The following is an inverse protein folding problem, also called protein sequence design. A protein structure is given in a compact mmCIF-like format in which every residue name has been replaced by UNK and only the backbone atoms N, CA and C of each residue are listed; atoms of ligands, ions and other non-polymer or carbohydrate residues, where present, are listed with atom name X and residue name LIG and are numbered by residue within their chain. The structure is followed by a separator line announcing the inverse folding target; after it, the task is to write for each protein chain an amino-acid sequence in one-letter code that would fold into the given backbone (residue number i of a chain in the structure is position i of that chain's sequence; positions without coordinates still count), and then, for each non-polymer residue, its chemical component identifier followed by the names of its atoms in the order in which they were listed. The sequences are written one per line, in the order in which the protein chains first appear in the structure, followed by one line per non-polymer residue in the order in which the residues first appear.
data_IF_414229513205
#
_entry.id   IF_414229513205
#
_cell.length_a   1.000
_cell.length_b   1.000
_cell.length_c   1.000
_cell.angle_alpha   90.00
_cell.angle_beta   90.00
_cell.angle_gamma   90.00
#
_symmetry.space_group_name_H-M   'P 1'
#
loop_
_entity.id
_entity.type
_entity.pdbx_description
1 polymer ?
#
# COMPACT_ATOMS: atom_id res chain seq x y z
N UNK A 1 -1.81 11.30 12.86
CA UNK A 1 -1.98 9.79 12.03
C UNK A 1 -1.48 8.65 12.93
N UNK A 2 -2.36 7.70 12.85
CA UNK A 2 -2.09 6.86 14.14
C UNK A 2 -0.64 6.19 13.55
N UNK A 3 -0.16 5.61 14.45
CA UNK A 3 1.62 4.51 14.35
C UNK A 3 1.43 2.86 14.15
N UNK A 4 0.17 2.95 14.97
CA UNK A 4 0.16 1.33 15.45
C UNK A 4 -1.85 1.06 14.64
N UNK A 5 -2.05 -0.17 14.55
CA UNK A 5 -3.44 -0.80 14.57
C UNK A 5 -4.28 -0.39 15.79
N UNK A 6 -3.49 -1.16 16.76
CA UNK A 6 -3.85 -1.11 18.20
C UNK A 6 -4.27 0.66 18.68
N UNK A 7 -3.82 1.67 18.15
CA UNK A 7 -4.34 2.96 18.70
C UNK A 7 -5.51 3.44 17.38
N UNK A 8 -5.91 2.31 16.51
CA UNK A 8 -6.77 2.74 15.99
C UNK A 8 -8.22 2.35 16.57
N UNK A 9 -9.23 3.03 16.99
CA UNK A 9 -10.71 2.87 17.18
C UNK A 9 -11.13 1.85 16.21
N UNK A 10 -11.72 0.77 16.67
CA UNK A 10 -12.34 0.00 16.08
C UNK A 10 -13.48 0.66 15.12
N UNK A 11 -14.10 1.63 15.26
CA UNK A 11 -15.05 1.96 14.05
C UNK A 11 -14.21 2.39 12.72
N UNK A 12 -13.03 3.31 13.14
CA UNK A 12 -12.26 3.61 11.97
C UNK A 12 -10.92 2.29 11.47
N UNK A 13 -11.15 1.21 11.46
CA UNK A 13 -10.64 0.01 11.28
C UNK A 13 -11.01 -0.56 9.77
N UNK A 14 -9.96 -0.49 9.06
CA UNK A 14 -10.32 -0.76 6.84
C UNK A 14 -11.43 -1.85 7.51
N UNK A 15 -11.53 -2.79 8.21
CA UNK A 15 -12.03 -4.19 8.40
C UNK A 15 -13.99 -3.76 8.18
N UNK A 16 -13.85 -2.30 8.92
CA UNK A 16 -14.94 -2.14 9.34
C UNK A 16 -16.06 -1.59 8.23
N UNK A 17 -15.27 -1.47 6.63
CA UNK A 17 -16.05 -0.41 5.88
C UNK A 17 -16.08 -1.81 4.19
N UNK A 18 -15.88 -3.11 4.80
CA UNK A 18 -15.91 -4.21 3.85
C UNK A 18 -17.22 -4.00 2.99
N UNK A 19 -18.66 -3.55 3.27
CA UNK A 19 -19.52 -3.08 2.91
C UNK A 19 -19.89 -2.72 1.75
N UNK A 20 -18.85 -1.23 2.44
CA UNK A 20 -18.95 -0.47 1.30
C UNK A 20 -18.27 0.06 0.22
N UNK A 21 -17.14 -0.84 -0.19
CA UNK A 21 -16.27 -1.38 -0.89
C UNK A 21 -16.46 -1.96 -1.58
N UNK A 22 -17.06 -3.83 -1.19
CA UNK A 22 -17.44 -4.59 -2.18
C UNK A 22 -17.68 -4.11 -3.68
N UNK A 23 -16.77 -4.63 -4.63
CA UNK A 23 -17.44 -4.54 -5.77
C UNK A 23 -16.67 -3.37 -6.64
N UNK A 24 -16.16 -1.89 -5.53
CA UNK A 24 -15.44 -1.39 -6.68
C UNK A 24 -13.75 -1.22 -6.77
N UNK A 25 -14.16 -0.64 -8.04
CA UNK A 25 -12.46 -0.77 -8.47
C UNK A 25 -12.09 0.72 -8.35
N UNK A 26 -11.76 0.83 -7.21
CA UNK A 26 -11.17 2.16 -6.41
C UNK A 26 -9.63 2.10 -7.00
N UNK A 27 -9.19 1.23 -7.33
CA UNK A 27 -7.60 1.43 -8.07
C UNK A 27 -7.93 1.76 -9.79
N UNK A 28 -8.51 1.49 -10.33
CA UNK A 28 -8.79 2.32 -11.64
C UNK A 28 -8.71 3.83 -11.32
N UNK A 29 -9.82 4.43 -11.13
CA UNK A 29 -9.92 5.59 -10.59
C UNK A 29 -8.87 6.43 -9.43
N UNK A 30 -7.88 5.84 -8.48
CA UNK A 30 -6.79 6.35 -8.20
C UNK A 30 -5.54 6.29 -9.79
N UNK A 31 -5.44 4.93 -10.41
CA UNK A 31 -4.86 5.30 -12.00
C UNK A 31 -4.63 6.44 -12.17
N UNK A 32 -6.13 6.39 -13.20
CA UNK A 32 -6.40 7.29 -13.56
C UNK A 32 -6.37 8.70 -13.68
N UNK A 33 -5.64 8.97 -12.45
CA UNK A 33 -5.74 10.49 -12.23
C UNK A 33 -4.36 10.63 -11.87
N UNK A 34 -3.33 9.44 -11.11
CA UNK A 34 -2.26 9.46 -10.84
C UNK A 34 -1.03 8.95 -11.90
N UNK A 35 -1.04 8.35 -13.08
CA UNK A 35 -0.83 7.67 -13.92
C UNK A 35 -0.50 8.38 -15.09
N UNK A 36 0.23 9.26 -15.10
CA UNK A 36 0.49 10.47 -16.72
C UNK A 36 0.63 10.02 -18.13
N UNK A 37 1.03 7.97 -17.79
CA UNK A 37 1.31 7.53 -18.96
C UNK A 37 1.08 5.87 -19.02
N UNK A 38 0.90 5.76 -20.68
CA UNK A 38 -0.01 4.27 -20.55
C UNK A 38 1.10 3.33 -20.14
N UNK A 39 2.67 3.59 -19.89
CA UNK A 39 3.61 2.64 -19.58
C UNK A 39 3.35 2.60 -17.83
N UNK A 40 2.83 3.56 -17.15
CA UNK A 40 2.41 3.77 -15.66
C UNK A 40 1.29 2.96 -15.45
N UNK A 41 0.77 3.29 -16.04
CA UNK A 41 -0.77 2.42 -15.78
C UNK A 41 -1.10 0.88 -16.07
N UNK A 42 0.37 0.51 -17.14
CA UNK A 42 0.32 -0.45 -17.27
C UNK A 42 1.02 -1.67 -16.02
N UNK A 43 1.82 -0.85 -15.45
CA UNK A 43 2.67 -1.04 -14.31
C UNK A 43 2.12 -1.05 -12.99
N UNK A 44 1.24 0.15 -13.02
CA UNK A 44 0.23 0.22 -12.07
C UNK A 44 -0.77 -1.03 -11.93
N UNK A 45 -1.41 -1.35 -13.03
CA UNK A 45 -2.12 -2.43 -13.12
C UNK A 45 -1.49 -4.12 -12.58
N UNK A 46 -0.47 -4.02 -12.87
CA UNK A 46 0.38 -5.05 -12.73
C UNK A 46 0.61 -5.32 -11.47
N UNK A 47 1.07 -4.25 -10.63
CA UNK A 47 0.99 -3.91 -9.10
C UNK A 47 0.08 -4.15 -8.05
N UNK A 48 -1.13 -3.40 -8.94
CA UNK A 48 -2.59 -3.68 -8.55
C UNK A 48 -2.86 -5.65 -8.40
N UNK A 49 -2.83 -6.21 -9.97
CA UNK A 49 -3.00 -7.39 -9.64
C UNK A 49 -2.24 -8.33 -9.20
N UNK A 50 -1.17 -8.39 -8.70
CA UNK A 50 -0.35 -8.74 -7.74
C UNK A 50 -0.34 -8.81 -6.14
N UNK A 51 -1.11 -7.86 -5.96
CA UNK A 51 -1.25 -7.64 -4.48
C UNK A 51 -2.72 -7.87 -4.23
N UNK A 52 -3.84 -7.79 -5.62
CA UNK A 52 -5.31 -8.72 -5.04
C UNK A 52 -4.34 -10.16 -5.24
N UNK A 53 -4.32 -10.56 -5.72
CA UNK A 53 -3.39 -12.32 -6.23
C UNK A 53 -2.91 -12.72 -4.36
N UNK A 54 -2.31 -11.45 -3.75
CA UNK A 54 -1.83 -12.09 -2.58
C UNK A 54 -2.99 -12.20 -1.89
N UNK A 55 -3.88 -11.10 -1.58
CA UNK A 55 -4.93 -10.91 -0.38
C UNK A 55 -6.05 -11.76 -0.72
N UNK A 56 -5.88 -12.59 -2.02
CA UNK A 56 -7.31 -13.41 -1.99
C UNK A 56 -7.35 -14.41 -1.30
N UNK A 57 -6.31 -15.07 -0.65
CA UNK A 57 -6.44 -15.99 0.47
C UNK A 57 -6.90 -15.47 1.73
N UNK A 58 -6.76 -13.91 2.32
CA UNK A 58 -7.87 -13.55 3.18
C UNK A 58 -8.26 -13.28 2.82
N UNK A 59 -9.56 -13.22 2.04
CA UNK A 59 -10.61 -12.70 1.96
C UNK A 59 -10.82 -10.99 1.39
N UNK A 60 -9.90 -10.99 1.85
CA UNK A 60 -9.74 -8.78 1.78
C UNK A 60 -9.64 -8.46 0.60
N UNK A 61 -10.98 -7.31 0.43
CA UNK A 61 -10.32 -6.35 -0.31
C UNK A 61 -8.96 -5.33 -0.54
N UNK A 62 -8.24 -5.57 -1.83
CA UNK A 62 -7.38 -4.74 -1.55
C UNK A 62 -6.81 -3.39 -1.28
N UNK A 63 -7.75 -2.29 -1.01
CA UNK A 63 -8.32 -1.13 -0.84
C UNK A 63 -8.03 -1.22 1.18
N UNK A 64 -8.71 -2.34 1.70
CA UNK A 64 -8.88 -2.41 3.31
C UNK A 64 -7.85 -3.33 3.63
N UNK A 65 -6.74 -3.50 3.12
CA UNK A 65 -5.26 -4.30 3.85
C UNK A 65 -4.80 -3.68 5.35
N UNK A 66 -4.67 -5.01 5.98
CA UNK A 66 -3.94 -3.61 7.55
C UNK A 66 -2.79 -4.21 7.26
N UNK A 67 -1.26 -3.81 7.83
CA UNK A 67 -0.04 -3.62 8.44
C UNK A 67 0.62 -5.12 7.96
N UNK A 68 0.06 -5.75 8.94
CA UNK A 68 0.22 -7.69 8.44
C UNK A 68 -0.03 -7.75 7.09
N UNK A 69 -0.88 -7.31 6.56
CA UNK A 69 -0.96 -8.00 5.05
C UNK A 69 0.27 -6.84 4.11
N UNK A 70 0.37 -6.14 4.12
CA UNK A 70 1.55 -5.46 3.78
C UNK A 70 2.98 -5.85 4.29
N UNK A 71 3.16 -6.26 5.12
CA UNK A 71 4.14 -6.61 5.40
C UNK A 71 4.73 -8.52 4.86
N UNK A 72 3.56 -9.43 5.26
CA UNK A 72 3.51 -10.39 4.31
C UNK A 72 3.76 -10.41 2.77
N UNK A 73 3.43 -9.43 2.12
CA UNK A 73 3.67 -8.83 0.58
C UNK A 73 5.29 -8.44 0.65
N UNK A 74 5.72 -7.93 1.42
CA UNK A 74 6.56 -6.53 0.73
C UNK A 74 7.55 -7.77 1.44
N UNK A 75 7.50 -9.29 2.75
CA UNK A 75 8.19 -10.18 2.85
C UNK A 75 8.83 -10.81 1.67
N UNK A 76 7.72 -11.45 0.71
CA UNK A 76 7.56 -12.52 -0.41
C UNK A 76 7.86 -11.37 -1.63
N UNK A 77 8.13 -9.96 -1.80
CA UNK A 77 8.80 -9.76 -2.43
C UNK A 77 10.42 -9.55 -2.45
N UNK A 78 10.33 -9.15 -1.25
CA UNK A 78 12.03 -9.46 -1.06
C UNK A 78 13.02 -10.60 -1.29
N UNK A 79 11.91 -11.36 -0.96
CA UNK A 79 12.70 -13.27 -1.40
C UNK A 79 12.41 -13.67 -3.22
N UNK A 80 11.86 -12.40 -3.43
CA UNK A 80 11.87 -13.14 -5.29
C UNK A 80 12.48 -11.50 -6.08
N UNK A 81 12.88 -10.43 -5.08
CA UNK A 81 13.38 -9.21 -6.58
C UNK A 81 13.88 -8.57 -5.61
N UNK A 82 15.25 -7.92 -6.14
CA UNK A 82 15.76 -6.86 -5.40
C UNK A 82 15.08 -5.79 -4.50
N UNK A 83 15.68 -5.18 -3.46
CA UNK A 83 15.50 -4.14 -2.78
C UNK A 83 14.40 -3.09 -3.68
N UNK A 84 15.07 -2.32 -4.57
CA UNK A 84 14.71 -1.32 -5.54
C UNK A 84 13.56 -2.01 -6.22
N UNK A 85 13.31 -3.05 -6.72
CA UNK A 85 12.08 -3.48 -7.38
C UNK A 85 11.09 -3.97 -6.49
N UNK A 86 11.18 -3.91 -5.48
CA UNK A 86 10.37 -4.17 -4.30
C UNK A 86 9.86 -2.76 -3.76
N UNK A 87 10.61 -1.62 -3.75
CA UNK A 87 10.53 -0.35 -3.62
C UNK A 87 9.92 0.26 -4.67
N UNK A 88 10.54 0.17 -5.68
CA UNK A 88 9.66 1.44 -6.89
C UNK A 88 8.20 1.32 -7.08
N UNK A 89 8.24 0.32 -7.86
CA UNK A 89 6.85 -0.05 -8.73
C UNK A 89 5.95 -0.42 -7.44
N UNK A 90 6.23 -1.71 -6.39
CA UNK A 90 5.51 -2.27 -5.17
C UNK A 90 4.94 -1.37 -4.35
N UNK A 91 5.98 -1.21 -3.58
CA UNK A 91 5.96 -0.34 -1.84
C UNK A 91 5.20 1.14 -2.49
N UNK A 92 6.32 1.57 -3.54
CA UNK A 92 5.44 2.83 -3.63
C UNK A 92 3.84 3.17 -4.12
N UNK A 93 3.91 2.26 -5.14
CA UNK A 93 2.19 2.43 -5.57
C UNK A 93 1.30 2.11 -4.43
N UNK A 94 2.00 0.86 -3.89
CA UNK A 94 0.79 0.97 -2.53
C UNK A 94 0.38 2.25 -1.33
N UNK A 95 1.56 3.03 -1.54
CA UNK A 95 2.19 3.99 -0.43
C UNK A 95 0.73 4.89 -0.74
N UNK A 96 1.56 5.47 -2.15
CA UNK A 96 0.49 6.40 -2.96
C UNK A 96 -1.04 6.07 -3.09
N UNK A 97 -0.93 5.12 -3.46
CA UNK A 97 -2.85 4.65 -3.55
C UNK A 97 -3.56 4.66 -2.16
N UNK A 98 -2.98 4.25 -0.98
CA UNK A 98 -3.52 4.48 0.23
C UNK A 98 -3.39 5.99 0.87
N UNK A 99 -2.48 6.90 0.03
CA UNK A 99 -2.61 7.87 0.81
C UNK A 99 -3.25 8.78 0.27
N UNK A 100 -3.81 8.84 -1.11
CA UNK A 100 -5.03 8.84 -1.85
C UNK A 100 -6.32 8.78 -1.09
N UNK A 101 -6.22 7.77 -0.99
CA UNK A 101 -7.79 6.87 -0.04
C UNK A 101 -7.96 7.83 0.97
N UNK A 102 -6.35 8.46 1.66
CA UNK A 102 -6.94 8.51 3.67
C UNK A 102 -7.01 10.59 3.01
N UNK A 103 -6.94 11.13 1.86
CA UNK A 103 -7.60 12.23 1.84
C UNK A 103 -8.77 12.39 0.51
N UNK A 104 -9.26 11.56 -0.03
CA UNK A 104 -10.39 11.18 -1.07
C UNK A 104 -11.76 11.40 -0.17
N UNK A 105 -12.72 12.61 -0.37
CA UNK A 105 -13.51 12.31 0.34
C UNK A 105 -14.66 11.13 0.28
N UNK A 106 -14.48 10.47 -0.69
CA UNK A 106 -15.35 9.33 -0.61
C UNK A 106 -14.92 7.83 -0.09
N UNK A 107 -13.55 8.11 0.85
CA UNK A 107 -13.45 6.66 1.00
C UNK A 107 -13.11 7.24 2.50
N UNK A 108 -13.14 5.88 3.12
CA UNK A 108 -13.46 6.25 4.85
C UNK A 108 -12.07 6.13 5.69
N UNK A 109 -11.03 6.06 4.76
CA UNK A 109 -9.57 5.55 5.42
C UNK A 109 -8.95 6.80 6.31
N UNK A 110 -8.44 6.14 7.44
CA UNK A 110 -7.84 7.83 8.35
C UNK A 110 -6.82 7.17 8.84
N UNK A 111 -6.21 5.64 8.00
CA UNK A 111 -4.55 5.64 8.09
C UNK A 111 -3.92 4.79 6.59
N UNK A 112 -2.74 4.89 6.59
CA UNK A 112 -1.82 4.37 5.58
C UNK A 112 -1.40 3.18 6.12
N UNK A 113 -1.53 1.70 5.41
CA UNK A 113 -1.46 0.39 6.26
C UNK A 113 -0.06 0.12 5.68
N UNK A 114 0.76 0.48 4.61
CA UNK A 114 2.07 0.88 4.24
C UNK A 114 3.03 1.75 5.12
N UNK A 115 2.69 3.01 5.65
CA UNK A 115 3.50 3.39 6.65
C UNK A 115 3.75 3.15 7.77
N UNK A 116 2.28 2.51 8.17
CA UNK A 116 2.35 1.52 9.54
C UNK A 116 3.21 0.41 9.16
N UNK A 117 3.23 -0.58 8.72
CA UNK A 117 3.73 -1.41 8.66
C UNK A 117 5.30 -1.54 8.49
N UNK A 118 5.76 0.04 7.74
CA UNK A 118 7.25 0.50 7.72
C UNK A 118 7.83 0.38 8.96
N UNK A 119 6.82 1.49 10.05
CA UNK A 119 7.30 1.34 11.55
C UNK A 119 6.87 0.51 12.34
N UNK A 120 6.37 -0.85 12.20
CA UNK A 120 6.20 -1.64 13.13
C UNK A 120 6.35 -3.09 13.01
N UNK A 121 7.13 -3.42 11.27
CA UNK A 121 7.44 -4.24 10.64
C UNK A 121 8.65 -4.84 10.08
N UNK A 122 9.82 -5.90 9.66
CA UNK A 122 11.00 -5.75 9.61
C UNK A 122 10.86 -5.74 7.89
N UNK A 123 10.39 -6.27 6.87
CA UNK A 123 10.46 -6.48 5.66
C UNK A 123 10.36 -4.52 5.29
N UNK A 124 9.06 -4.35 5.86
CA UNK A 124 9.02 -2.85 5.23
C UNK A 124 9.56 -1.91 6.05
N UNK A 125 10.33 -2.22 6.78
CA UNK A 125 11.43 -1.66 7.62
C UNK A 125 12.41 -1.14 6.76
N UNK A 126 12.68 -2.39 6.40
CA UNK A 126 14.06 -2.50 5.45
C UNK A 126 14.33 -1.51 4.28
N UNK A 127 12.73 -1.91 3.28
CA UNK A 127 12.78 -0.78 2.10
C UNK A 127 12.50 0.84 3.09
N UNK A 128 11.87 0.80 4.24
CA UNK A 128 12.08 2.15 4.52
C UNK A 128 13.40 2.81 4.85
N UNK A 129 14.46 1.99 4.91
CA UNK A 129 15.79 2.34 5.44
C UNK A 129 16.29 2.55 4.00
N UNK A 130 16.06 1.73 3.05
CA UNK A 130 16.69 2.02 1.83
C UNK A 130 15.79 3.07 1.03
N UNK A 131 15.02 3.43 1.42
CA UNK A 131 14.12 5.06 1.06
C UNK A 131 14.74 6.32 1.32
N UNK A 132 15.36 6.14 2.72
CA UNK A 132 15.76 7.34 3.61
C UNK A 132 17.06 7.32 3.14
N UNK A 133 18.02 6.03 2.99
CA UNK A 133 19.20 6.00 2.34
C UNK A 133 19.47 6.84 0.64
N UNK A 134 18.28 6.51 -0.29
CA UNK A 134 18.37 7.70 -1.13
C UNK A 134 17.94 8.99 -0.84
N UNK A 135 17.30 9.21 -0.22
CA UNK A 135 16.87 10.73 0.07
C UNK A 135 18.08 11.35 0.54
N UNK A 136 19.31 10.63 1.60
CA UNK A 136 20.28 10.78 2.06
C UNK A 136 21.55 11.65 1.15
N UNK A 137 21.07 10.65 -0.39
CA UNK A 137 22.37 10.36 -1.51
C UNK A 137 21.67 11.57 -2.43
N UNK A 138 20.55 11.68 -2.62
CA UNK A 138 20.16 12.69 -3.77
C UNK A 138 20.24 13.88 -3.16
N UNK A 139 20.91 14.59 -2.02
CA UNK A 139 21.01 16.28 -1.89
C UNK A 139 22.42 16.37 -1.32
N UNK A 140 23.26 15.23 -1.68
CA UNK A 140 24.68 15.27 -1.66
C UNK A 140 24.95 15.84 -3.58
#
# INVERSE_FOLDING_TARGET
MYKSISEVPTEYRLESFAAGIEGQDVWSEWNEIHSDSKWKRAEARRVKDRWNDHLESTGRHYALATPEDVESFVAGLLDEVQLERAYKPYWLFLKRFYHWLVWHTEYPHRYNPVLMASANYPACGEVWDYVMSFDRDSFK
#
